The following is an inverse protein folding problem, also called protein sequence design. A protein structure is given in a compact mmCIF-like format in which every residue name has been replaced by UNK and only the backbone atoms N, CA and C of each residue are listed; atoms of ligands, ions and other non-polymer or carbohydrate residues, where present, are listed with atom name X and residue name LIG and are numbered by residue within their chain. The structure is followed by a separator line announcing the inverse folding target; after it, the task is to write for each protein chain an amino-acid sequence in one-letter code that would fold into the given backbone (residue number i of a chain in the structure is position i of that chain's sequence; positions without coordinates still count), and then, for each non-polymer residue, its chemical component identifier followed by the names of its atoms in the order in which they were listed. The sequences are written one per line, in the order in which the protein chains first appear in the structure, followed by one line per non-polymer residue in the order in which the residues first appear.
data_IF_842337420942
#
_entry.id   IF_842337420942
#
_cell.length_a   1.000
_cell.length_b   1.000
_cell.length_c   1.000
_cell.angle_alpha   90.00
_cell.angle_beta   90.00
_cell.angle_gamma   90.00
#
_symmetry.space_group_name_H-M   'P 1'
#
loop_
_entity.id
_entity.type
_entity.pdbx_description
1 polymer ?
#
# COMPACT_ATOMS: atom_id res chain seq x y z
N UNK A 1 13.52 3.50 -9.50
CA UNK A 1 12.53 2.48 -9.42
C UNK A 1 11.90 3.12 -7.40
N UNK A 2 10.82 3.43 -7.81
CA UNK A 2 10.32 4.12 -6.24
C UNK A 2 10.14 2.37 -4.83
N UNK A 3 10.24 2.43 -4.04
CA UNK A 3 10.23 1.46 -3.02
C UNK A 3 8.60 1.64 -2.77
N UNK A 4 7.77 0.64 -2.97
CA UNK A 4 6.25 0.80 -2.98
C UNK A 4 6.27 -0.39 -1.36
N UNK A 5 5.60 0.01 -0.48
CA UNK A 5 4.71 -1.17 0.23
C UNK A 5 3.62 -1.13 0.73
N UNK A 6 2.71 -1.84 0.27
CA UNK A 6 1.73 -2.33 0.48
C UNK A 6 1.15 -2.95 2.01
N UNK A 7 0.18 -2.04 2.38
CA UNK A 7 -0.11 -3.07 3.90
C UNK A 7 -1.52 -3.37 3.49
N UNK A 8 -1.88 -4.73 3.75
CA UNK A 8 -2.71 -4.99 4.13
C UNK A 8 -3.58 -6.13 4.88
N UNK A 9 -4.32 -6.06 5.07
CA UNK A 9 -5.34 -7.11 5.75
C UNK A 9 -6.41 -8.26 5.67
N UNK A 10 -6.26 -9.71 5.90
CA UNK A 10 -7.20 -10.50 5.67
C UNK A 10 -8.83 -9.74 5.23
N UNK A 11 -9.19 -10.44 4.01
CA UNK A 11 -10.47 -10.16 3.29
C UNK A 11 -10.80 -8.68 3.60
N UNK A 12 -9.82 -8.17 2.71
CA UNK A 12 -10.19 -6.71 2.03
C UNK A 12 -10.22 -6.68 0.71
N UNK A 13 -10.97 -6.38 -0.07
CA UNK A 13 -11.92 -6.46 -1.43
C UNK A 13 -10.02 -5.65 -1.81
N UNK A 14 -10.30 -4.40 -1.56
CA UNK A 14 -9.67 -2.78 -1.57
C UNK A 14 -8.21 -3.63 -1.91
N UNK A 15 -7.42 -4.38 -0.96
CA UNK A 15 -6.27 -4.70 -0.55
C UNK A 15 -6.05 -5.19 -1.64
N UNK A 16 -6.76 -6.18 -2.73
CA UNK A 16 -6.70 -7.23 -3.88
C UNK A 16 -6.38 -6.04 -4.97
N UNK A 17 -7.71 -5.18 -4.71
CA UNK A 17 -7.80 -4.74 -6.21
C UNK A 17 -6.47 -3.97 -6.55
N UNK A 18 -5.94 -3.17 -5.25
CA UNK A 18 -4.44 -2.73 -4.86
C UNK A 18 -3.23 -3.81 -5.55
N UNK A 19 -3.49 -4.92 -5.26
CA UNK A 19 -2.04 -5.63 -5.79
C UNK A 19 -2.61 -5.97 -7.22
N UNK A 20 -3.95 -6.45 -7.78
CA UNK A 20 -3.90 -6.48 -9.11
C UNK A 20 -3.27 -5.32 -9.80
N UNK A 21 -3.54 -4.00 -9.69
CA UNK A 21 -3.65 -2.83 -10.41
C UNK A 21 -1.53 -2.79 -10.15
N UNK A 22 -1.28 -3.15 -9.59
CA UNK A 22 0.47 -3.28 -9.36
C UNK A 22 1.14 -3.87 -9.94
N UNK A 23 0.55 -5.18 -9.92
CA UNK A 23 1.22 -6.24 -10.37
C UNK A 23 0.68 -6.18 -11.98
N UNK A 24 -0.27 -5.89 -12.36
CA UNK A 24 -0.71 -5.38 -13.98
C UNK A 24 0.39 -4.75 -14.57
N UNK A 25 0.98 -3.62 -14.29
CA UNK A 25 1.65 -2.77 -14.19
C UNK A 25 3.22 -2.92 -14.01
N UNK A 26 3.52 -4.39 -13.50
CA UNK A 26 5.06 -5.24 -13.22
C UNK A 26 5.70 -4.19 -12.40
N UNK A 27 4.88 -3.90 -11.32
CA UNK A 27 5.50 -2.84 -9.93
C UNK A 27 5.96 -3.67 -8.86
N UNK A 28 7.07 -3.49 -8.60
CA UNK A 28 7.37 -4.25 -7.22
C UNK A 28 7.36 -3.89 -5.99
N UNK A 29 6.78 -4.57 -5.14
CA UNK A 29 5.99 -3.94 -3.79
C UNK A 29 6.06 -5.12 -2.74
N UNK A 30 6.74 -4.39 -1.89
CA UNK A 30 6.76 -4.89 -0.42
C UNK A 30 5.09 -5.54 0.06
N UNK A 31 4.68 -6.78 0.16
CA UNK A 31 3.52 -6.92 1.08
C UNK A 31 3.26 -6.58 2.54
N UNK A 32 3.10 -6.18 3.06
CA UNK A 32 2.64 -6.28 4.38
C UNK A 32 1.71 -6.39 5.06
N UNK A 33 1.34 -7.54 6.14
CA UNK A 33 0.41 -7.58 6.74
C UNK A 33 0.13 -6.76 7.92
N UNK A 34 -0.50 -6.17 7.83
CA UNK A 34 -1.40 -5.24 9.04
C UNK A 34 -1.80 -5.79 10.48
N UNK A 35 -2.22 -7.24 9.93
CA UNK A 35 -2.78 -8.09 11.53
C UNK A 35 -1.14 -8.59 12.49
N UNK A 36 -0.16 -8.49 11.43
CA UNK A 36 1.15 -9.51 12.18
C UNK A 36 1.66 -7.90 13.11
N UNK A 37 2.41 -8.32 14.17
CA UNK A 37 2.65 -7.21 14.97
C UNK A 37 3.54 -6.25 14.60
N UNK A 38 4.74 -6.37 13.52
CA UNK A 38 5.64 -5.57 12.71
C UNK A 38 4.96 -5.30 11.69
N UNK A 39 3.86 -5.46 10.54
CA UNK A 39 3.05 -4.46 9.88
C UNK A 39 2.14 -3.80 10.55
N UNK A 40 1.54 -3.98 12.32
CA UNK A 40 0.96 -3.04 12.57
C UNK A 40 1.28 -1.78 13.17
N UNK A 41 2.79 -1.79 13.86
CA UNK A 41 3.77 -0.91 14.24
C UNK A 41 4.17 -0.02 13.18
N UNK A 42 4.19 -0.35 11.99
CA UNK A 42 4.33 0.27 11.09
C UNK A 42 3.52 0.78 10.24
N UNK A 43 2.01 0.25 10.10
CA UNK A 43 1.45 1.07 9.91
C UNK A 43 0.77 2.26 10.89
N UNK A 44 1.07 1.94 12.10
CA UNK A 44 0.99 3.25 12.98
C UNK A 44 1.66 4.11 13.48
N UNK A 45 3.04 3.85 13.08
CA UNK A 45 3.86 4.92 12.51
C UNK A 45 3.73 5.76 11.39
N UNK A 46 3.27 5.32 10.65
CA UNK A 46 2.40 6.02 9.30
C UNK A 46 1.78 6.90 9.73
N UNK A 47 0.77 6.76 10.74
CA UNK A 47 -0.56 7.50 10.93
C UNK A 47 -1.70 6.72 10.44
N UNK A 48 -1.47 5.95 10.16
CA UNK A 48 -2.57 5.32 9.33
C UNK A 48 -3.33 4.27 10.13
N UNK A 49 -4.79 4.69 10.00
CA UNK A 49 -5.83 3.94 11.20
C UNK A 49 -6.48 2.86 10.08
N UNK A 50 -6.55 2.43 9.00
CA UNK A 50 -7.51 2.16 7.98
C UNK A 50 -6.25 1.48 7.03
N UNK A 51 -6.80 0.26 6.28
CA UNK A 51 -6.35 -0.48 5.22
C UNK A 51 -7.09 -0.46 3.72
N UNK A 52 -6.11 -0.28 2.57
CA UNK A 52 -5.36 -0.82 2.48
C UNK A 52 -4.62 0.34 2.48
N UNK A 53 -3.36 0.63 2.68
CA UNK A 53 -2.14 1.73 2.70
C UNK A 53 -1.01 1.94 2.04
N UNK A 54 -0.90 2.33 0.98
CA UNK A 54 0.29 2.07 0.39
C UNK A 54 1.84 3.26 0.58
N UNK A 55 2.65 3.03 0.90
CA UNK A 55 4.35 3.75 1.26
C UNK A 55 4.89 3.87 -0.08
N UNK A 56 4.74 5.08 -0.86
CA UNK A 56 5.38 5.38 -2.20
C UNK A 56 6.80 5.75 -2.15
N UNK A 57 7.66 5.53 -1.63
CA UNK A 57 9.30 6.09 -1.01
C UNK A 57 8.86 6.94 0.31
N UNK A 58 9.00 8.26 0.22
CA UNK A 58 8.68 8.86 1.67
C UNK A 58 6.98 9.26 1.51
N UNK A 59 6.35 9.19 0.49
CA UNK A 59 4.73 9.42 0.51
C UNK A 59 3.89 8.07 1.07
N UNK A 60 2.80 8.46 1.54
CA UNK A 60 2.13 7.82 2.20
C UNK A 60 0.75 7.98 1.67
N UNK A 61 0.07 6.80 1.31
CA UNK A 61 -1.46 6.70 0.65
C UNK A 61 -2.54 5.90 1.50
N UNK A 62 -3.10 6.52 2.12
CA UNK A 62 -4.34 5.75 2.46
C UNK A 62 -5.44 5.57 1.91
N UNK A 63 -6.23 4.30 1.70
CA UNK A 63 -6.79 3.93 0.75
C UNK A 63 -6.33 3.53 -0.21
N UNK A 64 -7.18 3.15 -1.10
CA UNK A 64 -7.15 2.78 -2.59
C UNK A 64 -7.65 3.75 -3.28
N UNK A 65 -6.58 4.09 -3.90
CA UNK A 65 -6.96 4.96 -5.84
C UNK A 65 -5.56 4.97 -6.89
N UNK A 66 -6.40 4.76 -8.31
CA UNK A 66 -5.61 4.15 -9.25
C UNK A 66 -4.83 5.37 -9.58
N UNK A 67 -5.88 6.63 -9.76
CA UNK A 67 -5.05 7.87 -10.08
C UNK A 67 -4.78 8.90 -9.16
N UNK A 68 -4.43 8.48 -8.10
CA UNK A 68 -4.00 9.01 -7.09
C UNK A 68 -2.51 8.32 -7.17
N UNK A 69 -2.57 6.79 -6.65
CA UNK A 69 -1.16 6.04 -7.24
C UNK A 69 -0.73 6.65 -8.03
N UNK A 70 -0.81 7.19 -9.47
CA UNK A 70 0.00 7.04 -10.32
C UNK A 70 0.84 8.35 -10.56
N UNK A 71 -0.20 9.44 -9.99
CA UNK A 71 0.08 10.89 -9.79
C UNK A 71 1.56 10.82 -8.23
N UNK A 72 1.00 10.00 -7.59
CA UNK A 72 2.54 9.47 -6.83
C UNK A 72 3.80 9.23 -6.63
N UNK A 73 3.12 7.81 -7.83
CA UNK A 73 4.09 7.07 -8.60
C UNK A 73 5.03 7.65 -10.01
N UNK A 74 4.63 8.79 -10.38
CA UNK A 74 5.08 9.01 -11.72
C UNK A 74 5.87 10.44 -11.34
N UNK A 75 5.79 11.10 -10.27
CA UNK A 75 6.00 12.18 -10.03
C UNK A 75 7.12 11.91 -9.06
#
# INVERSE_FOLDING_TARGET
MKRVVLYVKDKCPHCKDAQRYLDSKNINYRLCNAKMQRGRKELDALGARSVPVLKIGDRVMIGWNPKNFEKMYSN
#
